data_IF_299930424060
#
_entry.id   IF_299930424060
#
_cell.length_a   1.000
_cell.length_b   1.000
_cell.length_c   1.000
_cell.angle_alpha   90.00
_cell.angle_beta   90.00
_cell.angle_gamma   90.00
#
_symmetry.space_group_name_H-M   'P 1'
#
loop_
_entity.id
_entity.type
_entity.pdbx_description
1 polymer ?
#
# COMPACT_ATOMS: atom_id res chain seq x y z
N UNK A 1 16.87 -28.70 40.35
CA UNK A 1 16.59 -28.85 38.96
C UNK A 1 14.99 -27.82 38.94
N UNK A 2 13.75 -28.72 39.81
CA UNK A 2 13.11 -28.19 39.73
C UNK A 2 12.25 -26.07 39.74
N UNK A 3 13.25 -25.68 40.54
CA UNK A 3 12.98 -24.16 40.70
C UNK A 3 14.31 -23.43 39.62
N UNK A 4 15.21 -24.25 39.12
CA UNK A 4 15.60 -23.90 37.82
C UNK A 4 14.74 -23.62 36.55
N UNK A 5 14.41 -24.90 36.46
CA UNK A 5 13.27 -25.03 35.05
C UNK A 5 12.02 -24.28 35.24
N UNK A 6 11.58 -23.61 36.71
CA UNK A 6 10.35 -22.64 36.48
C UNK A 6 11.10 -20.90 36.14
N UNK A 7 12.54 -20.79 36.74
CA UNK A 7 13.62 -19.66 36.23
C UNK A 7 13.28 -19.35 34.76
N UNK A 8 13.78 -20.38 34.23
CA UNK A 8 14.19 -20.82 33.04
C UNK A 8 12.58 -20.15 32.05
N UNK A 9 11.13 -21.32 32.29
CA UNK A 9 10.14 -20.78 32.09
C UNK A 9 9.13 -19.52 32.23
N UNK A 10 9.92 -18.70 33.20
CA UNK A 10 9.61 -17.55 33.65
C UNK A 10 10.20 -16.48 32.43
N UNK A 11 11.73 -16.38 32.32
CA UNK A 11 12.48 -15.84 31.67
C UNK A 11 11.76 -16.14 30.41
N UNK A 12 11.59 -17.34 29.74
CA UNK A 12 11.06 -17.73 28.50
C UNK A 12 9.88 -16.64 27.97
N UNK A 13 8.75 -16.80 28.59
CA UNK A 13 7.55 -15.96 29.27
C UNK A 13 8.05 -14.27 28.85
N UNK A 14 8.41 -14.07 29.42
CA UNK A 14 9.11 -12.74 29.75
C UNK A 14 9.92 -12.02 28.21
N UNK A 15 10.35 -13.32 28.20
CA UNK A 15 11.67 -12.83 26.25
C UNK A 15 10.08 -12.79 25.24
N UNK A 16 9.32 -13.46 25.32
CA UNK A 16 8.37 -13.79 24.17
C UNK A 16 7.74 -12.37 24.24
N UNK A 17 7.05 -11.93 25.66
CA UNK A 17 6.28 -10.66 25.91
C UNK A 17 6.87 -9.97 25.35
N UNK A 18 8.24 -9.60 25.65
CA UNK A 18 8.83 -8.21 25.51
C UNK A 18 9.05 -8.21 23.91
N UNK A 19 9.57 -9.52 22.99
CA UNK A 19 9.28 -9.26 21.86
C UNK A 19 7.89 -8.76 20.78
N UNK A 20 6.97 -9.40 21.56
CA UNK A 20 5.48 -8.89 21.77
C UNK A 20 5.53 -7.47 21.34
N UNK A 21 5.74 -6.73 22.23
CA UNK A 21 6.17 -5.84 22.86
C UNK A 21 6.41 -4.82 22.11
N UNK A 22 7.86 -5.11 21.72
CA UNK A 22 9.17 -4.25 20.76
C UNK A 22 8.12 -4.44 19.29
N UNK A 23 7.85 -5.65 18.77
CA UNK A 23 7.15 -5.65 17.77
C UNK A 23 5.89 -4.52 17.91
N UNK A 24 5.37 -4.60 18.32
CA UNK A 24 3.90 -3.79 18.53
C UNK A 24 4.57 -2.38 18.88
N UNK A 25 5.42 -1.86 19.42
CA UNK A 25 5.67 -0.27 19.52
C UNK A 25 6.40 -0.23 18.25
N UNK A 26 7.26 -0.72 17.27
CA UNK A 26 8.01 -0.45 16.26
C UNK A 26 7.05 -0.33 15.11
N UNK A 27 5.74 -1.26 14.96
CA UNK A 27 5.12 -1.07 14.20
C UNK A 27 3.71 -0.17 14.42
N UNK A 28 4.02 -0.16 15.72
CA UNK A 28 2.85 1.39 16.27
C UNK A 28 3.05 2.56 15.45
N UNK A 29 4.29 2.87 15.26
CA UNK A 29 4.67 4.44 15.24
C UNK A 29 4.36 4.06 13.02
N UNK A 30 4.86 3.22 12.51
CA UNK A 30 4.10 2.62 11.20
C UNK A 30 2.82 2.70 10.95
N UNK A 31 1.53 2.44 12.07
CA UNK A 31 0.70 2.00 12.14
C UNK A 31 -0.33 3.29 12.03
N UNK A 32 0.32 4.81 12.13
CA UNK A 32 -0.61 5.95 12.12
C UNK A 32 0.28 6.41 11.24
N UNK A 33 1.42 6.20 10.87
CA UNK A 33 2.30 7.08 9.93
C UNK A 33 1.75 6.44 8.04
N UNK A 34 1.70 5.17 8.18
CA UNK A 34 1.69 4.89 6.62
C UNK A 34 0.54 4.72 6.19
N UNK A 35 -0.87 4.35 6.67
CA UNK A 35 -2.17 5.12 6.39
C UNK A 35 -2.25 6.87 5.78
N UNK A 36 -2.11 7.47 6.96
CA UNK A 36 -1.66 8.62 6.75
C UNK A 36 -1.24 9.04 5.10
N UNK A 37 0.37 9.08 5.25
CA UNK A 37 0.84 8.90 3.98
C UNK A 37 0.45 8.68 2.73
N UNK A 38 -0.27 7.27 2.72
CA UNK A 38 -1.13 6.46 2.07
C UNK A 38 -2.27 7.54 1.15
N UNK A 39 -2.72 8.16 2.50
CA UNK A 39 -4.19 9.13 2.52
C UNK A 39 -3.92 10.60 1.41
N UNK A 40 -2.31 10.93 1.79
CA UNK A 40 -1.50 12.27 1.80
C UNK A 40 -1.44 11.65 -0.17
N UNK A 41 -1.10 10.58 -0.41
CA UNK A 41 -0.54 9.80 -1.34
C UNK A 41 -1.88 10.08 -3.05
N UNK A 42 -3.01 9.87 -2.16
CA UNK A 42 -4.47 9.72 -2.93
C UNK A 42 -5.12 10.91 -3.33
N UNK A 43 -5.10 11.75 -1.96
CA UNK A 43 -5.30 13.03 -2.27
C UNK A 43 -4.76 14.11 -3.35
N UNK A 44 -3.18 14.02 -3.00
CA UNK A 44 -1.95 14.31 -4.46
C UNK A 44 -2.30 14.04 -5.80
N UNK A 45 -2.79 12.55 -6.03
CA UNK A 45 -3.00 11.93 -7.27
C UNK A 45 -3.82 12.68 -8.11
N UNK A 46 -3.30 13.29 -9.63
CA UNK A 46 -4.23 13.49 -10.12
C UNK A 46 -5.53 12.65 -11.12
N UNK A 47 -5.95 12.54 -10.94
CA UNK A 47 -7.08 12.00 -12.17
C UNK A 47 -7.37 12.12 -13.46
N UNK A 48 -7.79 11.58 -14.19
CA UNK A 48 -7.93 12.31 -15.52
C UNK A 48 -9.37 12.45 -15.65
N UNK A 49 -9.12 13.67 -16.65
CA UNK A 49 -10.45 14.45 -16.54
C UNK A 49 -11.81 13.35 -17.10
N UNK A 50 -13.32 13.80 -16.66
CA UNK A 50 -13.78 12.52 -17.57
C UNK A 50 -14.35 11.45 -16.46
N UNK A 51 -13.85 11.50 -15.17
CA UNK A 51 -13.71 10.35 -14.32
C UNK A 51 -14.36 10.48 -13.05
N UNK A 52 -14.98 9.69 -13.12
CA UNK A 52 -15.91 9.40 -11.39
C UNK A 52 -15.59 8.35 -10.47
N UNK A 53 -15.18 9.18 -9.35
CA UNK A 53 -14.76 7.88 -8.28
C UNK A 53 -16.12 7.18 -7.88
N UNK A 54 -15.86 5.62 -8.52
CA UNK A 54 -17.26 4.78 -7.88
C UNK A 54 -17.22 4.60 -6.19
N UNK A 55 -15.73 3.99 -5.94
CA UNK A 55 -15.43 3.36 -4.94
C UNK A 55 -14.21 3.66 -4.13
N UNK A 56 -14.00 4.33 -3.23
CA UNK A 56 -12.99 4.09 -2.10
C UNK A 56 -12.84 3.30 -1.30
N UNK A 57 -11.88 1.96 -1.30
CA UNK A 57 -12.54 0.74 -0.56
C UNK A 57 -11.75 1.18 1.07
N UNK A 58 -11.96 0.56 1.91
CA UNK A 58 -11.39 0.44 3.25
C UNK A 58 -10.17 0.18 3.10
N UNK A 59 -8.91 1.02 3.71
CA UNK A 59 -7.37 0.54 3.84
C UNK A 59 -7.59 -0.64 4.31
N UNK A 60 -6.98 -1.90 3.84
CA UNK A 60 -6.31 -3.13 3.97
C UNK A 60 -5.16 -3.10 4.57
N UNK A 61 -4.93 -3.68 5.89
CA UNK A 61 -3.30 -3.74 6.35
C UNK A 61 -3.57 -4.79 6.63
N UNK A 62 -2.15 -5.36 6.35
CA UNK A 62 -2.06 -7.02 7.10
C UNK A 62 -0.57 -6.80 7.46
N UNK A 63 0.16 -8.19 8.03
CA UNK A 63 1.92 -7.87 8.51
C UNK A 63 2.57 -7.25 7.49
N UNK A 64 2.64 -7.43 6.77
CA UNK A 64 3.82 -7.44 5.61
C UNK A 64 3.36 -6.25 4.37
N UNK A 65 1.83 -5.62 4.62
CA UNK A 65 1.48 -4.66 3.28
C UNK A 65 0.59 -3.79 4.14
N UNK A 66 0.36 -2.83 3.79
CA UNK A 66 -0.68 -1.54 3.42
C UNK A 66 -0.78 -1.64 2.27
N UNK A 67 -2.46 -1.32 2.07
CA UNK A 67 -3.17 -1.04 0.58
C UNK A 67 -4.69 0.00 0.65
N UNK A 68 -5.01 0.21 -0.22
CA UNK A 68 -5.83 1.24 -0.52
C UNK A 68 -6.01 1.28 -1.88
N UNK A 69 -7.43 0.35 -2.46
CA UNK A 69 -8.07 0.35 -3.36
C UNK A 69 -8.85 1.52 -4.01
N UNK A 70 -8.99 1.85 -4.84
CA UNK A 70 -10.24 2.82 -5.74
C UNK A 70 -10.43 2.63 -6.76
N UNK A 71 -12.04 2.60 -7.50
CA UNK A 71 -12.34 2.05 -8.43
C UNK A 71 -12.72 3.16 -9.09
N UNK A 72 -12.52 3.52 -10.10
CA UNK A 72 -13.44 4.90 -11.01
C UNK A 72 -14.10 4.28 -12.33
N UNK A 73 -15.11 5.40 -12.24
CA UNK A 73 -15.50 5.16 -13.97
C UNK A 73 -15.27 6.20 -14.38
N UNK A 74 -14.98 5.93 -16.00
CA UNK A 74 -14.70 6.81 -17.08
C UNK A 74 -15.16 6.10 -18.51
N UNK A 75 -15.19 7.02 -18.92
CA UNK A 75 -15.37 7.05 -20.39
C UNK A 75 -14.19 6.94 -21.38
N UNK A 76 -12.94 7.62 -21.08
CA UNK A 76 -11.64 7.54 -21.81
C UNK A 76 -11.28 5.75 -21.80
N UNK A 77 -10.50 5.37 -23.01
CA UNK A 77 -10.05 4.34 -23.33
C UNK A 77 -8.97 4.24 -22.71
N UNK A 78 -8.34 3.03 -22.49
CA UNK A 78 -7.65 2.25 -21.57
C UNK A 78 -5.84 2.90 -21.81
N UNK A 79 -5.88 2.68 -23.39
CA UNK A 79 -4.87 3.83 -23.71
C UNK A 79 -4.76 5.17 -23.55
N UNK A 80 -5.64 6.39 -23.02
CA UNK A 80 -5.69 7.79 -22.88
C UNK A 80 -5.56 8.07 -21.46
N UNK A 81 -6.01 6.46 -20.40
CA UNK A 81 -5.72 6.67 -18.97
C UNK A 81 -4.56 6.30 -18.63
N UNK A 82 -3.58 5.28 -19.37
CA UNK A 82 -2.36 4.98 -19.57
C UNK A 82 -1.26 6.11 -19.82
N UNK A 83 -1.49 6.65 -20.71
CA UNK A 83 -0.81 7.64 -21.32
C UNK A 83 -1.07 9.14 -20.18
N UNK A 84 -2.27 9.35 -19.94
CA UNK A 84 -2.30 10.55 -18.25
C UNK A 84 -1.54 9.93 -17.66
N UNK A 85 -0.79 8.91 -16.85
CA UNK A 85 -0.42 8.30 -15.78
C UNK A 85 0.98 8.26 -15.65
N UNK A 86 1.84 7.88 -17.48
CA UNK A 86 2.68 7.53 -17.60
C UNK A 86 2.98 9.11 -18.04
N UNK A 87 2.47 9.81 -18.29
CA UNK A 87 2.83 11.25 -18.48
C UNK A 87 2.99 12.45 -16.96
N UNK A 88 2.22 12.07 -16.31
CA UNK A 88 1.99 12.76 -15.05
C UNK A 88 2.54 12.64 -14.11
N UNK A 89 2.39 11.07 -13.17
CA UNK A 89 3.07 10.36 -12.20
C UNK A 89 4.79 10.87 -12.30
N UNK A 90 5.87 10.53 -13.53
CA UNK A 90 6.98 10.82 -13.28
C UNK A 90 7.58 12.09 -13.15
N UNK A 91 6.54 13.41 -13.25
CA UNK A 91 6.81 14.53 -13.16
C UNK A 91 6.73 15.15 -11.19
N UNK A 92 6.20 13.93 -10.78
CA UNK A 92 5.86 13.89 -9.50
C UNK A 92 6.66 13.56 -8.64
N UNK A 93 8.17 12.41 -9.36
CA UNK A 93 9.33 12.00 -8.61
C UNK A 93 8.36 10.30 -8.47
N UNK A 94 7.69 9.74 -9.14
CA UNK A 94 7.32 8.08 -9.47
C UNK A 94 7.76 7.95 -11.01
N UNK A 95 8.54 6.61 -10.70
CA UNK A 95 9.30 6.23 -11.53
C UNK A 95 8.58 4.70 -12.04
N UNK A 96 8.21 4.38 -13.60
CA UNK A 96 7.88 3.21 -13.68
C UNK A 96 8.48 2.14 -13.56
N UNK A 97 7.85 1.43 -13.33
CA UNK A 97 8.38 -0.38 -12.89
C UNK A 97 7.68 -1.41 -13.58
N UNK A 98 7.79 -2.72 -13.58
CA UNK A 98 6.75 -3.56 -13.90
C UNK A 98 6.00 -4.23 -13.44
N UNK A 99 4.71 -4.46 -13.74
CA UNK A 99 3.40 -4.48 -12.90
C UNK A 99 3.48 -6.06 -12.42
N UNK A 100 3.01 -6.33 -11.38
CA UNK A 100 3.21 -7.38 -11.04
C UNK A 100 2.28 -8.69 -11.02
N UNK A 101 0.93 -7.79 -11.97
CA UNK A 101 0.01 -8.79 -12.98
C UNK A 101 -1.08 -7.98 -13.19
N UNK A 102 -1.56 -8.44 -14.64
CA UNK A 102 -1.90 -8.08 -15.58
C UNK A 102 -1.75 -7.08 -16.45
N UNK A 103 -2.94 -6.51 -17.03
CA UNK A 103 -2.32 -5.50 -18.34
C UNK A 103 -2.64 -3.97 -17.60
N UNK A 104 -1.58 -3.43 -16.89
CA UNK A 104 -2.03 -2.90 -16.21
C UNK A 104 -0.69 -2.09 -16.17
N UNK A 105 -0.36 -0.85 -15.58
CA UNK A 105 0.99 0.04 -15.47
C UNK A 105 0.85 0.45 -13.66
N UNK A 106 2.35 0.29 -13.44
CA UNK A 106 2.82 0.36 -11.79
C UNK A 106 3.69 1.41 -12.11
N UNK A 107 3.74 2.14 -11.09
CA UNK A 107 4.80 3.11 -10.62
C UNK A 107 5.46 2.58 -8.70
N UNK A 108 6.28 3.24 -8.90
CA UNK A 108 6.86 3.54 -7.48
C UNK A 108 7.59 4.50 -7.24
N UNK A 109 8.09 5.20 -5.60
CA UNK A 109 8.25 5.98 -4.99
C UNK A 109 8.19 5.97 -3.61
N UNK A 110 9.52 5.97 -3.10
CA UNK A 110 9.64 5.69 -1.44
C UNK A 110 8.92 4.91 -0.88
N UNK A 111 9.52 3.62 -1.35
CA UNK A 111 9.10 2.47 -0.91
C UNK A 111 7.26 2.29 -1.42
N UNK A 112 6.42 3.39 -1.74
CA UNK A 112 5.01 3.06 -2.27
C UNK A 112 5.17 2.63 -3.87
N UNK A 113 4.21 1.74 -4.14
CA UNK A 113 3.88 1.78 -5.28
C UNK A 113 2.30 1.78 -5.57
N UNK A 114 1.83 2.17 -6.88
CA UNK A 114 0.50 2.55 -7.53
C UNK A 114 0.48 1.94 -8.69
N UNK A 115 -0.50 1.21 -8.86
CA UNK A 115 -0.76 0.12 -9.92
C UNK A 115 -1.75 0.91 -10.22
N UNK A 116 -2.33 1.08 -11.90
CA UNK A 116 -3.13 1.61 -12.32
C UNK A 116 -4.06 0.13 -13.48
N UNK A 117 -5.03 -0.31 -13.36
CA UNK A 117 -5.59 -1.64 -13.56
C UNK A 117 -6.93 -1.40 -14.55
N UNK A 118 -6.80 -2.21 -15.64
CA UNK A 118 -8.11 -1.49 -16.70
C UNK A 118 -8.95 -2.99 -16.65
N UNK A 119 -10.47 -2.10 -16.11
CA UNK A 119 -11.15 -2.94 -16.27
C UNK A 119 -12.46 -2.51 -17.58
N UNK A 120 -13.63 -3.46 -17.87
CA UNK A 120 -14.22 -2.98 -18.45
C UNK A 120 -15.32 -1.61 -18.31
N UNK A 121 -15.11 -0.62 -18.87
CA UNK A 121 -15.77 0.33 -18.45
C UNK A 121 -15.43 1.14 -17.13
N UNK A 122 -14.52 0.60 -16.52
CA UNK A 122 -13.72 0.91 -15.23
C UNK A 122 -12.14 1.31 -14.90
N UNK A 123 -12.01 1.69 -14.76
CA UNK A 123 -10.07 1.35 -13.97
C UNK A 123 -10.36 1.55 -12.22
N UNK A 124 -8.96 0.45 -11.81
CA UNK A 124 -8.60 0.55 -10.74
C UNK A 124 -7.26 1.01 -10.19
N UNK A 125 -7.03 1.83 -9.18
CA UNK A 125 -6.01 2.32 -8.55
C UNK A 125 -5.85 1.60 -7.28
N UNK A 126 -4.78 0.97 -7.21
CA UNK A 126 -3.97 0.62 -6.44
C UNK A 126 -2.73 0.87 -5.75
N UNK A 127 -3.04 1.43 -4.71
CA UNK A 127 -1.68 2.08 -3.74
C UNK A 127 -1.17 1.08 -2.73
N UNK A 128 0.07 1.04 -2.50
CA UNK A 128 0.36 -0.16 -1.53
C UNK A 128 1.62 0.07 -1.15
N UNK A 129 2.20 -0.30 0.20
CA UNK A 129 3.69 -0.48 0.21
C UNK A 129 3.81 -1.67 1.02
N UNK A 130 4.74 -2.78 0.45
CA UNK A 130 5.34 -3.45 1.20
C UNK A 130 6.21 -3.78 2.09
N UNK A 131 6.26 -4.41 3.48
CA UNK A 131 7.00 -4.28 4.26
C UNK A 131 8.22 -5.11 3.92
N UNK A 132 8.09 -6.17 2.94
CA UNK A 132 8.93 -7.47 2.48
C UNK A 132 9.86 -6.87 1.71
N UNK A 133 10.98 -6.18 2.63
CA UNK A 133 12.59 -6.59 2.45
C UNK A 133 13.32 -5.89 3.71
#
# INVERSE_FOLDING_TARGET
MKRILHYIVIIGVLLSLYDATMNFMYHSDDFEKDPKEMYEIYEELLVPEKTDELRKKEIIRKRHFVSLDIDYCTDLSNTRIREFYIERLPLAGWYQVDDLGGDGIAFARGGWKISIHNENKKYNLYICKSYNN
#
